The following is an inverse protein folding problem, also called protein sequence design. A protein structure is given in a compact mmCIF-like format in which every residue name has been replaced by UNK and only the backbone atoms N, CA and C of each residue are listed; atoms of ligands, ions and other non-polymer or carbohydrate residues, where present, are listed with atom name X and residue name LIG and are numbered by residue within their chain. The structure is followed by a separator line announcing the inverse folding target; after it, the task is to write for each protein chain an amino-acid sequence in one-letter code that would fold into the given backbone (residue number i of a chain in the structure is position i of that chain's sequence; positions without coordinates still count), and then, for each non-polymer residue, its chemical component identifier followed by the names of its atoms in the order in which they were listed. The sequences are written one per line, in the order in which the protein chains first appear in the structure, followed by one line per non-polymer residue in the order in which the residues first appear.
data_IF_199435995351
#
_entry.id   IF_199435995351
#
_cell.length_a   1.000
_cell.length_b   1.000
_cell.length_c   1.000
_cell.angle_alpha   90.00
_cell.angle_beta   90.00
_cell.angle_gamma   90.00
#
_symmetry.space_group_name_H-M   'P 1'
#
loop_
_entity.id
_entity.type
_entity.pdbx_description
1 polymer ?
#
# COMPACT_ATOMS: atom_id res chain seq x y z
N UNK A 1 23.31 -12.68 18.23
CA UNK A 1 22.90 -12.10 17.18
C UNK A 1 24.21 -12.50 16.45
N UNK A 2 24.25 -13.05 15.51
CA UNK A 2 22.82 -13.02 14.35
C UNK A 2 22.39 -14.72 13.78
N UNK A 3 21.69 -15.34 14.03
CA UNK A 3 21.17 -16.77 13.41
C UNK A 3 20.31 -16.23 11.96
N UNK A 4 21.20 -15.61 10.79
CA UNK A 4 20.21 -14.86 9.75
C UNK A 4 20.46 -16.44 8.55
N UNK A 5 19.07 -16.73 8.63
CA UNK A 5 18.21 -18.28 7.68
C UNK A 5 18.30 -19.06 8.94
N UNK A 6 18.22 -19.36 10.22
CA UNK A 6 18.19 -20.34 11.03
C UNK A 6 17.33 -20.89 11.13
N UNK A 7 15.81 -20.32 10.78
CA UNK A 7 14.83 -21.37 10.07
C UNK A 7 14.73 -21.31 8.39
N UNK A 8 15.88 -21.82 8.15
CA UNK A 8 15.93 -21.53 6.50
C UNK A 8 15.55 -20.38 5.74
N UNK A 9 15.27 -20.82 4.38
CA UNK A 9 14.89 -19.17 3.43
C UNK A 9 13.71 -18.89 3.67
N UNK A 10 12.70 -20.36 3.52
CA UNK A 10 11.50 -20.15 3.41
C UNK A 10 10.29 -18.67 4.36
N UNK A 11 10.92 -18.96 5.85
CA UNK A 11 10.18 -17.79 6.41
C UNK A 11 10.92 -16.05 5.92
N UNK A 12 12.03 -16.32 5.20
CA UNK A 12 12.25 -15.26 4.91
C UNK A 12 11.46 -15.08 3.46
N UNK A 13 11.46 -15.92 2.78
CA UNK A 13 10.49 -15.37 1.41
C UNK A 13 8.77 -14.77 2.00
N UNK A 14 8.40 -15.51 3.04
CA UNK A 14 6.98 -15.54 3.27
C UNK A 14 7.16 -14.19 4.17
N UNK A 15 7.86 -13.42 4.60
CA UNK A 15 7.96 -12.09 5.47
C UNK A 15 8.49 -10.96 4.12
N UNK A 16 9.00 -11.62 2.97
CA UNK A 16 9.27 -10.73 1.74
C UNK A 16 8.17 -10.59 0.75
N UNK A 17 7.38 -11.38 0.96
CA UNK A 17 6.17 -11.60 0.24
C UNK A 17 5.47 -10.44 0.93
N UNK A 18 5.06 -10.31 2.12
CA UNK A 18 3.60 -9.79 3.36
C UNK A 18 4.30 -8.13 3.00
N UNK A 19 5.88 -8.05 2.75
CA UNK A 19 6.28 -6.60 2.07
C UNK A 19 5.85 -6.17 1.09
N UNK A 20 6.53 -7.14 -0.27
CA UNK A 20 6.14 -6.68 -1.36
C UNK A 20 4.80 -6.08 -1.53
N UNK A 21 3.96 -7.08 -0.91
CA UNK A 21 2.27 -6.77 -1.13
C UNK A 21 2.11 -5.42 -0.82
N UNK A 22 2.68 -4.28 0.23
CA UNK A 22 2.46 -3.35 0.27
C UNK A 22 2.50 -2.14 -0.64
N UNK A 23 3.93 -2.59 -1.51
CA UNK A 23 4.62 -1.91 -2.60
C UNK A 23 3.33 -1.97 -3.91
N UNK A 24 2.43 -3.09 -3.92
CA UNK A 24 1.45 -3.52 -4.89
C UNK A 24 0.87 -2.20 -5.47
N UNK A 25 0.23 -1.46 -4.29
CA UNK A 25 -0.73 -0.18 -4.01
C UNK A 25 0.16 0.86 -4.94
N UNK A 26 0.80 0.70 -5.04
CA UNK A 26 1.90 2.07 -6.66
C UNK A 26 1.60 2.06 -7.70
N UNK A 27 0.25 0.35 -8.30
CA UNK A 27 0.08 0.59 -9.36
C UNK A 27 -1.11 1.67 -9.08
N UNK A 28 -1.74 1.96 -8.53
CA UNK A 28 -2.62 3.36 -8.67
C UNK A 28 -1.96 4.53 -9.32
N UNK A 29 -0.83 4.52 -9.53
CA UNK A 29 -0.15 6.04 -10.13
C UNK A 29 -0.10 5.50 -11.13
N UNK A 30 -0.17 4.40 -12.25
CA UNK A 30 -0.72 4.21 -13.00
C UNK A 30 -1.57 5.60 -14.10
N UNK A 31 -2.91 5.46 -12.69
CA UNK A 31 -3.84 5.85 -13.86
C UNK A 31 -3.48 7.59 -13.23
N UNK A 32 -2.43 8.11 -12.21
CA UNK A 32 -1.99 9.28 -12.40
C UNK A 32 -1.17 9.96 -12.80
N UNK A 33 -0.75 9.29 -13.62
CA UNK A 33 0.51 9.44 -14.74
C UNK A 33 -0.07 10.47 -15.73
N UNK A 34 -1.24 10.10 -16.83
CA UNK A 34 -2.01 10.95 -17.87
C UNK A 34 -2.14 12.49 -17.44
N UNK A 35 -2.11 12.24 -16.08
CA UNK A 35 -2.32 13.96 -15.27
C UNK A 35 -1.29 14.61 -14.61
N UNK A 36 0.15 14.20 -14.91
CA UNK A 36 0.91 15.04 -14.57
C UNK A 36 1.81 15.48 -15.49
N UNK A 37 2.43 16.63 -14.87
CA UNK A 37 2.96 17.51 -16.02
C UNK A 37 4.55 17.17 -16.72
N UNK A 38 4.92 16.02 -15.84
CA UNK A 38 6.17 15.87 -16.58
C UNK A 38 6.42 14.18 -16.52
N UNK A 39 5.23 13.19 -17.10
CA UNK A 39 5.65 11.67 -17.64
C UNK A 39 6.46 10.91 -17.55
N UNK A 40 7.73 11.88 -18.03
CA UNK A 40 8.69 11.00 -18.38
C UNK A 40 9.43 10.65 -17.50
N UNK A 41 9.02 12.09 -16.30
CA UNK A 41 10.29 11.39 -14.86
C UNK A 41 9.62 10.18 -14.06
N UNK A 42 8.31 9.90 -14.19
CA UNK A 42 7.46 9.23 -13.41
C UNK A 42 8.31 8.06 -12.94
N UNK A 43 8.83 7.19 -13.98
CA UNK A 43 9.50 6.08 -13.38
C UNK A 43 10.57 6.46 -12.56
N UNK A 44 11.39 7.41 -12.86
CA UNK A 44 12.62 7.37 -11.85
C UNK A 44 12.16 8.08 -10.38
N UNK A 45 11.05 8.77 -10.45
CA UNK A 45 10.36 9.26 -9.17
C UNK A 45 9.70 8.45 -8.34
N UNK A 46 8.90 6.89 -8.81
CA UNK A 46 8.38 6.09 -8.54
C UNK A 46 9.64 5.36 -7.84
N UNK A 47 10.50 4.71 -8.79
CA UNK A 47 11.68 3.86 -8.15
C UNK A 47 12.22 4.84 -6.80
N UNK A 48 12.75 5.81 -7.04
CA UNK A 48 13.00 6.18 -6.28
C UNK A 48 12.42 6.12 -4.93
N UNK A 49 11.30 6.53 -5.00
CA UNK A 49 10.15 6.47 -3.85
C UNK A 49 10.04 5.01 -3.01
N UNK A 50 9.86 3.90 -3.55
CA UNK A 50 10.10 2.77 -3.63
C UNK A 50 11.17 2.25 -2.96
N UNK A 51 12.55 2.84 -3.29
CA UNK A 51 13.82 2.48 -2.68
C UNK A 51 13.71 3.21 -1.38
N UNK A 52 13.44 4.46 -1.45
CA UNK A 52 13.20 5.30 0.07
C UNK A 52 12.25 4.74 1.04
N UNK A 53 11.39 4.57 0.64
CA UNK A 53 10.37 3.80 1.65
C UNK A 53 10.57 2.44 2.56
N UNK A 54 10.92 1.60 1.14
CA UNK A 54 11.47 0.22 1.75
C UNK A 54 12.83 0.47 2.39
N UNK A 55 13.90 1.71 2.47
CA UNK A 55 15.06 1.45 3.27
C UNK A 55 14.05 1.96 4.79
N UNK A 56 13.70 3.17 4.45
CA UNK A 56 13.16 3.45 5.99
C UNK A 56 12.42 2.29 6.58
N UNK A 57 11.55 1.47 6.06
CA UNK A 57 10.62 0.38 6.47
C UNK A 57 11.52 -0.56 6.63
N UNK A 58 12.73 -0.88 5.97
CA UNK A 58 13.66 -2.13 7.12
C UNK A 58 14.71 -1.29 8.25
N UNK A 59 14.92 -0.18 7.85
CA UNK A 59 15.08 0.18 9.10
C UNK A 59 14.65 0.00 10.80
N UNK A 60 13.08 0.51 10.49
CA UNK A 60 11.72 0.62 11.04
C UNK A 60 11.87 -0.90 11.88
N UNK A 61 11.83 -1.95 10.99
CA UNK A 61 11.93 -2.73 11.58
C UNK A 61 12.72 -3.70 12.47
N UNK A 62 14.18 -3.13 11.55
CA UNK A 62 15.32 -3.25 12.39
C UNK A 62 15.61 -3.26 13.88
N UNK A 63 14.98 -1.86 14.21
CA UNK A 63 14.71 -1.42 15.40
C UNK A 63 13.86 -1.56 16.21
N UNK A 64 12.84 -2.18 15.45
CA UNK A 64 11.69 -3.05 16.55
C UNK A 64 11.56 -4.46 16.96
N UNK A 65 12.53 -4.76 16.03
CA UNK A 65 13.24 -6.60 16.46
C UNK A 65 14.19 -6.19 17.23
N UNK A 66 14.69 -5.69 16.80
CA UNK A 66 16.07 -5.55 18.34
C UNK A 66 15.66 -5.06 19.15
N UNK A 67 14.64 -4.40 20.08
CA UNK A 67 14.27 -3.66 21.02
C UNK A 67 13.13 -4.33 21.78
N UNK A 68 12.50 -5.05 21.15
CA UNK A 68 11.12 -6.15 21.61
C UNK A 68 10.93 -7.55 21.90
N UNK A 69 12.20 -7.77 22.05
CA UNK A 69 12.75 -9.75 22.37
C UNK A 69 11.52 -10.12 22.26
N UNK A 70 11.13 -10.06 20.99
CA UNK A 70 10.07 -11.91 20.33
C UNK A 70 8.60 -11.64 20.47
N UNK A 71 8.17 -10.21 21.17
CA UNK A 71 6.73 -10.42 21.79
C UNK A 71 6.42 -9.84 20.52
N UNK A 72 6.66 -9.44 19.29
CA UNK A 72 6.56 -9.04 18.15
C UNK A 72 5.18 -9.55 17.35
N UNK A 73 5.08 -11.16 17.65
CA UNK A 73 4.13 -12.24 16.58
C UNK A 73 2.72 -11.87 17.41
N UNK A 74 2.50 -11.55 18.70
CA UNK A 74 1.36 -10.97 19.13
C UNK A 74 1.22 -9.31 19.30
N UNK A 75 2.18 -8.47 19.16
CA UNK A 75 1.38 -7.11 19.19
C UNK A 75 1.05 -6.83 17.89
N UNK A 76 -0.16 -6.59 17.67
CA UNK A 76 -1.17 -5.50 17.03
C UNK A 76 -0.14 -3.94 17.04
N UNK A 77 0.17 -3.44 15.63
CA UNK A 77 0.91 -2.29 15.76
C UNK A 77 1.98 -2.29 16.29
N UNK A 78 3.30 -2.54 15.94
CA UNK A 78 4.39 -2.55 17.20
C UNK A 78 5.14 -1.46 17.27
N UNK A 79 4.97 0.09 16.09
CA UNK A 79 5.08 1.03 15.81
C UNK A 79 4.60 1.72 16.95
N UNK A 80 3.72 1.56 17.10
CA UNK A 80 3.38 2.28 18.41
C UNK A 80 3.51 2.00 19.78
N UNK A 81 4.00 0.60 19.86
CA UNK A 81 4.35 0.30 20.99
C UNK A 81 5.62 0.34 21.25
N UNK A 82 6.17 1.14 20.48
CA UNK A 82 7.95 1.15 20.27
C UNK A 82 7.71 2.63 20.49
N UNK A 83 6.97 3.87 19.79
CA UNK A 83 6.92 4.66 20.59
C UNK A 83 6.00 5.72 22.19
N UNK A 84 6.08 4.00 22.84
CA UNK A 84 5.58 4.02 24.46
C UNK A 84 6.95 4.19 24.88
N UNK A 85 8.29 3.48 23.87
CA UNK A 85 9.60 3.01 24.62
C UNK A 85 10.35 4.54 24.95
N UNK A 86 9.54 5.41 23.33
CA UNK A 86 11.12 6.72 23.30
C UNK A 86 10.34 7.97 24.07
N UNK A 87 11.38 7.79 25.51
CA UNK A 87 11.53 9.06 26.53
C UNK A 87 12.23 9.99 26.10
N UNK A 88 12.14 11.27 25.48
CA UNK A 88 13.09 12.00 24.95
C UNK A 88 12.98 13.48 26.23
N UNK A 89 13.79 12.67 27.16
CA UNK A 89 13.86 14.00 28.18
C UNK A 89 12.79 13.90 28.79
N UNK A 90 12.62 15.68 29.67
CA UNK A 90 11.30 15.88 30.46
C UNK A 90 10.91 16.19 29.31
N UNK A 91 10.87 17.27 28.23
CA UNK A 91 9.82 17.65 27.59
C UNK A 91 8.82 16.46 26.53
N UNK A 92 9.31 16.12 25.78
CA UNK A 92 8.55 14.98 25.10
C UNK A 92 8.37 13.43 26.10
N UNK A 93 7.41 13.63 26.70
CA UNK A 93 6.52 12.08 26.98
C UNK A 93 6.19 11.23 26.20
N UNK A 94 5.52 11.70 25.68
CA UNK A 94 4.17 11.30 24.65
C UNK A 94 4.48 11.59 23.31
N UNK A 95 5.39 10.82 22.20
CA UNK A 95 5.46 10.81 21.24
C UNK A 95 4.22 9.97 20.54
N UNK A 96 3.65 9.18 20.81
CA UNK A 96 2.28 8.31 20.33
C UNK A 96 1.44 9.08 19.51
N UNK A 97 0.70 10.27 19.98
CA UNK A 97 0.08 11.52 19.31
C UNK A 97 0.85 11.58 17.85
N UNK A 98 1.64 12.54 17.92
CA UNK A 98 2.44 12.66 16.22
C UNK A 98 2.67 11.44 15.32
N UNK A 99 3.29 10.37 16.07
CA UNK A 99 2.89 8.79 15.31
C UNK A 99 1.38 9.02 14.28
N UNK A 100 0.29 8.61 15.64
CA UNK A 100 -0.73 8.70 15.13
C UNK A 100 -1.49 9.99 14.42
N UNK A 101 -1.43 11.07 14.65
CA UNK A 101 -1.55 11.74 13.34
C UNK A 101 -0.64 12.26 11.94
N UNK A 102 0.05 11.75 12.00
CA UNK A 102 1.16 11.05 10.66
C UNK A 102 0.46 9.97 10.21
N UNK A 103 0.24 9.26 10.78
CA UNK A 103 -0.67 7.37 10.04
C UNK A 103 -2.16 8.06 9.46
N UNK A 104 -3.30 9.07 10.58
CA UNK A 104 -4.51 9.32 9.78
C UNK A 104 -4.32 9.90 8.70
N UNK A 105 -3.31 11.00 8.83
CA UNK A 105 -2.91 11.95 7.72
C UNK A 105 -2.76 10.82 6.41
N UNK A 106 -1.90 10.36 6.51
CA UNK A 106 -1.46 9.71 5.41
C UNK A 106 -2.12 8.80 4.61
N UNK A 107 -3.09 8.02 5.65
CA UNK A 107 -4.38 7.30 5.43
C UNK A 107 -5.15 8.43 4.82
N UNK A 108 -5.66 9.54 5.33
CA UNK A 108 -6.53 9.96 4.54
C UNK A 108 -5.95 10.70 2.96
N UNK A 109 -4.60 10.99 2.82
CA UNK A 109 -4.58 11.30 1.74
C UNK A 109 -4.82 10.03 0.87
N UNK A 110 -3.99 8.48 1.36
CA UNK A 110 -4.36 7.70 1.01
C UNK A 110 -5.24 7.37 0.05
N UNK A 111 -6.45 7.40 1.26
CA UNK A 111 -8.15 7.10 0.57
C UNK A 111 -8.39 7.83 -0.68
N UNK A 112 -8.15 9.11 -0.40
CA UNK A 112 -8.83 10.01 -0.94
C UNK A 112 -7.87 9.84 -2.57
N UNK A 113 -6.62 9.57 -2.52
CA UNK A 113 -6.16 9.24 -3.71
C UNK A 113 -7.09 7.81 -4.35
N UNK A 114 -7.08 6.87 -3.33
CA UNK A 114 -8.01 5.95 -4.20
C UNK A 114 -9.03 6.00 -4.87
N UNK A 115 -10.29 6.44 -3.74
CA UNK A 115 -10.94 7.59 -3.75
C UNK A 115 -11.56 8.03 -5.38
N UNK A 116 -10.26 8.82 -5.53
CA UNK A 116 -10.85 9.55 -6.87
C UNK A 116 -10.76 8.78 -7.95
N UNK A 117 -9.56 7.34 -8.02
CA UNK A 117 -8.96 6.80 -9.16
C UNK A 117 -10.44 5.92 -9.59
N UNK A 118 -10.71 5.16 -8.27
CA UNK A 118 -12.06 4.72 -8.42
C UNK A 118 -13.42 5.21 -8.98
N UNK A 119 -13.48 6.54 -8.66
CA UNK A 119 -14.56 7.48 -9.48
C UNK A 119 -14.27 7.49 -11.06
N UNK A 120 -12.95 7.71 -11.08
CA UNK A 120 -12.44 8.08 -12.21
C UNK A 120 -12.57 6.86 -13.29
N UNK A 121 -12.61 5.36 -12.43
CA UNK A 121 -12.09 4.43 -13.46
C UNK A 121 -13.68 3.80 -13.62
N UNK A 122 -14.74 4.31 -12.41
CA UNK A 122 -16.40 3.84 -13.05
C UNK A 122 -16.63 5.11 -13.75
N UNK A 123 -16.46 6.18 -13.76
CA UNK A 123 -16.59 7.28 -15.08
C UNK A 123 -16.35 6.97 -16.60
N UNK A 124 -14.65 6.43 -16.24
CA UNK A 124 -14.42 5.98 -17.53
C UNK A 124 -15.25 4.36 -18.03
N UNK A 125 -15.38 3.83 -17.19
CA UNK A 125 -15.86 2.31 -17.35
C UNK A 125 -17.42 2.39 -17.85
N UNK A 126 -18.12 3.29 -17.04
CA UNK A 126 -19.79 4.26 -17.81
C UNK A 126 -19.66 4.75 -18.90
N UNK A 127 -18.50 4.97 -19.37
CA UNK A 127 -18.61 6.42 -20.44
C UNK A 127 -19.37 7.61 -20.04
N UNK A 128 -19.16 8.15 -18.85
CA UNK A 128 -19.88 9.68 -18.55
C UNK A 128 -18.65 10.71 -18.71
N UNK A 129 -19.30 11.74 -19.37
CA UNK A 129 -18.90 12.87 -19.96
C UNK A 129 -17.96 13.60 -18.58
N UNK A 130 -18.84 13.52 -17.23
CA UNK A 130 -18.31 14.00 -16.07
C UNK A 130 -18.35 13.41 -15.02
N UNK A 131 -16.88 13.04 -14.07
CA UNK A 131 -17.22 12.07 -12.96
C UNK A 131 -17.62 12.51 -11.72
N UNK A 132 -17.60 13.85 -11.66
CA UNK A 132 -18.41 14.73 -10.85
C UNK A 132 -19.62 14.34 -10.37
N UNK A 133 -20.70 13.99 -10.84
CA UNK A 133 -21.87 13.42 -10.95
C UNK A 133 -21.92 11.95 -9.90
N UNK A 134 -20.83 10.85 -10.16
CA UNK A 134 -20.88 10.20 -9.33
C UNK A 134 -20.17 9.75 -8.27
N UNK A 135 -19.50 10.99 -7.78
CA UNK A 135 -18.53 11.24 -6.60
C UNK A 135 -19.43 10.65 -5.32
N UNK A 136 -20.27 11.61 -4.81
CA UNK A 136 -21.73 11.40 -4.03
C UNK A 136 -22.19 10.07 -4.07
N UNK A 137 -22.50 9.60 -5.44
CA UNK A 137 -23.10 8.40 -4.97
C UNK A 137 -22.00 7.17 -4.52
N UNK A 138 -20.87 7.21 -5.46
CA UNK A 138 -19.79 6.61 -4.85
C UNK A 138 -19.25 6.71 -3.42
N UNK A 139 -18.91 7.86 -2.92
CA UNK A 139 -18.86 8.26 -2.14
C UNK A 139 -19.53 7.64 -0.99
N UNK A 140 -21.44 7.63 -0.76
CA UNK A 140 -22.19 7.45 0.17
C UNK A 140 -21.56 5.16 0.24
N UNK A 141 -21.87 4.65 -1.16
CA UNK A 141 -21.51 3.33 -0.89
C UNK A 141 -20.49 3.10 -0.60
N UNK A 142 -19.32 3.67 -0.47
CA UNK A 142 -17.72 3.32 -0.09
C UNK A 142 -17.97 3.27 1.45
N UNK A 143 -18.65 4.29 2.09
CA UNK A 143 -19.10 4.41 3.38
C UNK A 143 -19.62 3.24 4.11
N UNK A 144 -20.89 3.02 3.34
CA UNK A 144 -21.84 2.24 3.80
C UNK A 144 -20.89 0.76 3.55
N UNK A 145 -20.25 -0.09 2.82
CA UNK A 145 -19.17 -0.63 2.26
C UNK A 145 -18.71 -1.05 3.55
N UNK A 146 -17.55 0.08 4.32
CA UNK A 146 -16.56 0.11 4.94
C UNK A 146 -17.71 -0.71 6.20
N UNK A 147 -19.02 0.11 6.52
CA UNK A 147 -19.82 -0.50 7.75
C UNK A 147 -19.87 -1.74 7.88
N UNK A 148 -20.03 -2.19 6.94
CA UNK A 148 -21.12 -3.37 6.61
C UNK A 148 -19.89 -4.85 6.69
N UNK A 149 -18.46 -4.04 5.29
CA UNK A 149 -17.67 -5.88 5.32
C UNK A 149 -16.81 -5.75 6.80
N UNK A 150 -16.24 -4.81 7.64
CA UNK A 150 -15.71 -4.93 8.64
C UNK A 150 -16.03 -4.31 10.15
N UNK A 151 -15.96 -4.62 10.92
CA UNK A 151 -16.49 -4.90 12.39
C UNK A 151 -15.45 -3.97 13.18
N UNK A 152 -14.24 -4.38 12.90
CA UNK A 152 -13.28 -3.55 13.60
C UNK A 152 -12.05 -3.87 12.53
N UNK A 153 -10.75 -2.89 13.31
CA UNK A 153 -9.72 -2.97 12.71
C UNK A 153 -8.94 -4.54 12.71
N UNK A 154 -9.04 -4.98 13.80
CA UNK A 154 -8.14 -6.20 13.56
C UNK A 154 -8.93 -7.02 12.44
N UNK A 155 -10.01 -7.05 12.40
CA UNK A 155 -10.71 -7.73 11.53
C UNK A 155 -9.90 -7.59 10.06
N UNK A 156 -10.28 -6.42 9.78
CA UNK A 156 -9.66 -5.46 8.76
C UNK A 156 -8.59 -5.86 8.26
N UNK A 157 -7.50 -5.72 9.08
CA UNK A 157 -6.13 -6.26 9.43
C UNK A 157 -5.76 -7.47 8.65
N UNK A 158 -6.32 -8.53 9.33
CA UNK A 158 -6.42 -9.88 9.23
C UNK A 158 -6.79 -10.20 7.39
N UNK A 159 -7.73 -9.02 7.00
CA UNK A 159 -8.64 -9.63 6.03
C UNK A 159 -7.24 -9.13 4.35
N UNK A 160 -7.11 -8.28 5.15
CA UNK A 160 -6.03 -7.70 4.14
C UNK A 160 -4.48 -8.37 4.29
N UNK A 161 -4.52 -8.45 5.32
CA UNK A 161 -3.28 -9.54 5.47
C UNK A 161 -2.53 -10.54 5.03
N UNK A 162 -4.25 -11.42 5.26
CA UNK A 162 -4.48 -13.00 4.85
C UNK A 162 -5.32 -13.46 4.07
N UNK A 163 -6.46 -12.58 3.57
CA UNK A 163 -7.15 -13.42 2.30
C UNK A 163 -7.02 -12.15 1.13
N UNK A 164 -6.98 -11.33 1.48
CA UNK A 164 -7.10 -10.29 -0.07
C UNK A 164 -5.57 -10.32 -0.67
N UNK A 165 -4.47 -10.99 -0.17
CA UNK A 165 -3.38 -10.88 -1.24
C UNK A 165 -3.35 -11.27 -2.62
N UNK A 166 -4.26 -12.47 -2.93
CA UNK A 166 -3.84 -13.32 -4.13
C UNK A 166 -4.73 -12.92 -5.04
N UNK A 167 -5.95 -11.83 -4.69
CA UNK A 167 -6.61 -11.15 -5.33
C UNK A 167 -5.60 -9.81 -5.89
N UNK A 168 -5.34 -9.07 -5.27
CA UNK A 168 -4.50 -7.99 -5.37
C UNK A 168 -3.76 -8.51 -6.38
N UNK A 169 -2.69 -9.26 -6.43
CA UNK A 169 -1.85 -9.87 -7.35
C UNK A 169 -2.30 -10.18 -8.44
N UNK A 170 -3.50 -10.92 -8.57
CA UNK A 170 -3.68 -11.02 -9.61
C UNK A 170 -4.72 -9.87 -10.92
N UNK A 171 -5.07 -8.81 -9.93
CA UNK A 171 -5.44 -7.68 -10.69
C UNK A 171 -4.11 -6.61 -10.95
N UNK A 172 -2.89 -6.98 -10.43
CA UNK A 172 -1.87 -5.94 -10.03
C UNK A 172 -0.85 -6.16 -11.58
N UNK A 173 -0.74 -7.67 -11.34
CA UNK A 173 0.55 -8.82 -11.82
C UNK A 173 0.41 -9.23 -12.91
N UNK A 174 -1.12 -10.25 -12.52
CA UNK A 174 -1.63 -11.24 -13.43
C UNK A 174 -2.57 -10.29 -14.76
N UNK A 175 -3.24 -9.56 -14.51
CA UNK A 175 -3.75 -8.67 -16.11
C UNK A 175 -2.67 -8.19 -16.81
N UNK A 176 -1.57 -7.38 -16.28
CA UNK A 176 -0.56 -6.93 -16.91
C UNK A 176 0.37 -7.70 -17.70
N UNK A 177 0.46 -8.64 -16.90
CA UNK A 177 1.08 -9.76 -17.73
C UNK A 177 0.56 -10.32 -18.61
N UNK A 178 -1.01 -10.52 -18.50
CA UNK A 178 -1.63 -11.05 -19.57
C UNK A 178 -1.33 -10.39 -20.55
N UNK A 179 -2.14 -9.19 -20.39
CA UNK A 179 -1.74 -7.90 -21.74
C UNK A 179 -0.47 -7.74 -22.26
N UNK A 180 0.76 -7.68 -21.81
CA UNK A 180 2.21 -8.09 -21.91
C UNK A 180 2.32 -9.21 -23.41
N UNK A 181 1.89 -10.03 -22.58
CA UNK A 181 2.01 -12.08 -23.65
C UNK A 181 1.08 -11.64 -25.16
N UNK A 182 -0.72 -11.02 -24.54
CA UNK A 182 -0.90 -10.89 -26.17
C UNK A 182 -0.42 -9.47 -26.65
N UNK A 183 -0.35 -8.83 -26.43
CA UNK A 183 0.45 -7.46 -26.91
C UNK A 183 1.77 -8.29 -27.67
N UNK A 184 2.68 -9.10 -26.87
CA UNK A 184 3.89 -9.40 -27.62
C UNK A 184 3.92 -10.51 -28.46
N UNK A 185 2.66 -11.90 -28.22
CA UNK A 185 1.97 -12.71 -29.50
C UNK A 185 1.45 -12.46 -30.39
N UNK A 186 1.21 -10.66 -30.81
CA UNK A 186 0.19 -10.15 -31.52
C UNK A 186 1.35 -8.98 -32.17
N UNK A 187 2.45 -9.64 -31.78
CA UNK A 187 4.09 -8.83 -32.52
C UNK A 187 4.26 -7.86 -33.41
N UNK A 188 4.39 -6.72 -33.44
CA UNK A 188 5.06 -6.12 -35.02
C UNK A 188 4.41 -6.02 -35.55
N UNK A 189 2.98 -5.54 -35.78
CA UNK A 189 1.96 -5.48 -36.99
C UNK A 189 2.07 -3.87 -37.25
N UNK A 190 1.33 -3.29 -36.20
CA UNK A 190 0.96 -2.03 -36.36
C UNK A 190 2.19 -0.31 -35.27
N UNK A 191 3.13 -0.32 -35.59
CA UNK A 191 4.15 1.10 -35.80
C UNK A 191 2.99 1.84 -35.05
N UNK A 192 2.67 2.54 -34.22
CA UNK A 192 1.51 3.86 -33.77
C UNK A 192 2.26 4.75 -34.67
N UNK A 193 1.61 5.24 -35.16
CA UNK A 193 2.18 6.72 -36.01
C UNK A 193 1.41 7.75 -35.02
#
# INVERSE_FOLDING_TARGET
MLPVLEKGIIPVLKGAYLAALFFTETVVMLMIIPYLNRPSDVKRAVVKGVITVGFFMAILMFIIVGLLDGLIADINFPTLKLARYIKLGELVERVEPIIMLAWIGGGFIKVTVFYYCTVLAIAQWLNLRDFKSIVLPIGALVTVLSIVLWDNVVQLVYQISGVMPPYFLIIQVGIPTLLLILTSLKGKGEKHR
#
